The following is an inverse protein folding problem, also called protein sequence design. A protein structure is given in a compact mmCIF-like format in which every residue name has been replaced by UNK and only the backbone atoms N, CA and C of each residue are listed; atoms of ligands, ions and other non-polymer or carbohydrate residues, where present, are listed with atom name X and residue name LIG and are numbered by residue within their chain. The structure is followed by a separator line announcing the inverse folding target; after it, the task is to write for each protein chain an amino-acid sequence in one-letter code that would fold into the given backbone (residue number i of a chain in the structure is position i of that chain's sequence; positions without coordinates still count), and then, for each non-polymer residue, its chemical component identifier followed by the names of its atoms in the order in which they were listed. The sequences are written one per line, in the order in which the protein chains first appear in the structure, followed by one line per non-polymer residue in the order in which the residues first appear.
data_IF_116774102091
#
_entry.id   IF_116774102091
#
_cell.length_a   1.000
_cell.length_b   1.000
_cell.length_c   1.000
_cell.angle_alpha   90.00
_cell.angle_beta   90.00
_cell.angle_gamma   90.00
#
_symmetry.space_group_name_H-M   'P 1'
#
loop_
_entity.id
_entity.type
_entity.pdbx_description
1 polymer ?
#
# COMPACT_ATOMS: atom_id res chain seq x y z
N UNK A 1 -30.42 3.35 11.39
CA UNK A 1 -30.85 4.35 10.98
C UNK A 1 -29.72 4.42 9.71
N UNK A 2 -30.04 3.68 8.32
CA UNK A 2 -29.25 3.49 7.57
C UNK A 2 -28.31 4.98 7.06
N UNK A 3 -27.22 5.37 7.75
CA UNK A 3 -26.76 6.51 6.74
C UNK A 3 -26.12 6.00 5.47
N UNK A 4 -27.13 7.11 4.57
CA UNK A 4 -27.43 6.57 3.11
C UNK A 4 -25.96 7.42 2.63
N UNK A 5 -24.23 6.78 2.66
CA UNK A 5 -23.10 7.39 2.05
C UNK A 5 -23.48 8.36 1.40
N UNK A 6 -22.78 9.60 1.35
CA UNK A 6 -23.30 10.86 0.12
C UNK A 6 -22.50 9.63 -1.22
N UNK A 7 -22.76 10.04 -2.82
CA UNK A 7 -21.89 9.95 -3.66
C UNK A 7 -20.77 10.66 -3.73
N UNK A 8 -20.07 11.14 -2.94
CA UNK A 8 -18.53 12.30 -2.45
C UNK A 8 -18.17 11.34 -1.78
N UNK A 9 -18.64 10.38 -0.72
CA UNK A 9 -18.06 9.50 -0.22
C UNK A 9 -18.03 8.08 -0.74
N UNK A 10 -18.19 7.65 -1.74
CA UNK A 10 -18.62 6.48 -2.51
C UNK A 10 -16.78 6.78 -3.72
N UNK A 11 -17.32 7.96 -4.15
CA UNK A 11 -15.90 8.14 -4.93
C UNK A 11 -15.04 8.86 -4.34
N UNK A 12 -14.98 9.20 -2.57
CA UNK A 12 -13.84 9.29 -1.98
C UNK A 12 -13.28 7.65 -1.94
N UNK A 13 -13.97 6.63 -1.34
CA UNK A 13 -13.63 5.43 -1.60
C UNK A 13 -13.27 4.70 -2.68
N UNK A 14 -13.59 5.16 -3.54
CA UNK A 14 -13.05 4.31 -4.79
C UNK A 14 -12.07 4.84 -5.16
N UNK A 15 -11.50 6.22 -5.23
CA UNK A 15 -10.36 6.69 -5.07
C UNK A 15 -9.11 6.02 -4.08
N UNK A 16 -9.59 6.05 -3.11
CA UNK A 16 -8.59 4.73 -2.15
C UNK A 16 -8.80 3.72 -2.47
N UNK A 17 -9.26 3.22 -3.00
CA UNK A 17 -9.23 2.01 -3.68
C UNK A 17 -8.56 1.51 -4.75
N UNK A 18 -8.17 2.61 -6.17
CA UNK A 18 -7.57 2.82 -6.98
C UNK A 18 -5.94 2.98 -6.55
N UNK A 19 -5.59 4.19 -5.53
CA UNK A 19 -4.53 4.28 -5.25
C UNK A 19 -3.90 3.24 -4.51
N UNK A 20 -4.63 1.99 -3.74
CA UNK A 20 -4.14 1.15 -3.00
C UNK A 20 -4.17 0.13 -4.23
N UNK A 21 -4.51 0.10 -4.99
CA UNK A 21 -4.55 -1.00 -6.66
C UNK A 21 -3.24 -0.75 -7.51
N UNK A 22 -3.13 0.56 -7.36
CA UNK A 22 -1.66 1.06 -7.98
C UNK A 22 -0.71 0.71 -7.15
N UNK A 23 -0.72 1.03 -5.80
CA UNK A 23 0.15 0.53 -4.97
C UNK A 23 0.75 -0.67 -5.11
N UNK A 24 -0.32 -1.53 -4.71
CA UNK A 24 0.02 -2.74 -5.34
C UNK A 24 1.00 -3.72 -6.37
N UNK A 25 0.48 -2.99 -7.60
CA UNK A 25 1.07 -2.86 -8.94
C UNK A 25 2.14 -2.55 -9.02
N UNK A 26 2.74 -1.27 -8.13
CA UNK A 26 4.32 -0.71 -8.20
C UNK A 26 5.20 -1.73 -7.28
N UNK A 27 4.76 -1.95 -5.95
CA UNK A 27 5.40 -3.03 -5.10
C UNK A 27 5.60 -4.40 -6.43
N UNK A 28 4.62 -5.10 -6.63
CA UNK A 28 4.96 -6.38 -7.76
C UNK A 28 5.84 -6.33 -8.68
N UNK A 29 5.40 -5.09 -9.75
CA UNK A 29 6.22 -5.10 -10.39
C UNK A 29 7.74 -4.45 -10.32
N UNK A 30 8.16 -3.69 -8.91
CA UNK A 30 9.59 -3.38 -8.65
C UNK A 30 10.15 -4.89 -8.18
N UNK A 31 9.15 -5.43 -7.36
CA UNK A 31 9.83 -7.02 -6.79
C UNK A 31 10.03 -7.72 -7.87
N UNK A 32 9.81 -8.51 -9.48
CA UNK A 32 9.91 -8.78 -10.14
C UNK A 32 10.83 -8.42 -10.85
N UNK A 33 11.14 -7.08 -11.03
CA UNK A 33 12.42 -6.44 -11.50
C UNK A 33 13.40 -7.09 -10.57
N UNK A 34 13.41 -6.55 -9.33
CA UNK A 34 14.86 -7.11 -7.96
C UNK A 34 15.00 -8.54 -8.08
N UNK A 35 14.15 -9.46 -8.35
CA UNK A 35 14.53 -10.93 -8.53
C UNK A 35 14.57 -11.20 -9.65
N UNK A 36 14.59 -10.62 -11.36
CA UNK A 36 14.90 -10.94 -11.95
C UNK A 36 16.55 -10.26 -12.57
N UNK A 37 16.85 -8.95 -11.52
CA UNK A 37 18.10 -8.59 -11.69
C UNK A 37 19.13 -9.04 -11.18
N UNK A 38 20.04 -9.71 -12.24
CA UNK A 38 21.63 -10.17 -12.13
C UNK A 38 22.54 -9.85 -11.68
N UNK A 39 22.65 -8.16 -11.57
CA UNK A 39 24.07 -7.31 -11.76
C UNK A 39 24.13 -7.12 -10.57
N UNK A 40 23.24 -6.92 -9.29
CA UNK A 40 23.64 -5.89 -8.17
C UNK A 40 23.43 -6.48 -6.71
N UNK A 41 23.04 -7.62 -6.49
CA UNK A 41 22.45 -8.72 -5.69
C UNK A 41 22.52 -10.15 -5.65
N UNK A 42 23.37 -11.10 -5.85
CA UNK A 42 23.58 -12.03 -6.26
C UNK A 42 23.24 -12.82 -5.14
N UNK A 43 22.43 -12.62 -4.07
CA UNK A 43 21.66 -13.31 -3.08
C UNK A 43 20.64 -12.60 -2.25
N UNK A 44 20.75 -11.13 -2.28
CA UNK A 44 19.53 -10.58 -1.39
C UNK A 44 18.87 -9.82 -2.13
N UNK A 45 18.77 -9.91 -3.74
CA UNK A 45 18.22 -9.20 -4.17
C UNK A 45 16.65 -9.98 -4.48
N UNK A 46 16.36 -10.92 -5.14
CA UNK A 46 15.62 -11.71 -4.99
C UNK A 46 14.80 -11.78 -3.60
N UNK A 47 15.62 -12.12 -2.55
CA UNK A 47 14.79 -12.03 -1.26
C UNK A 47 14.00 -10.98 -1.00
N UNK A 48 14.69 -9.65 -1.29
CA UNK A 48 13.91 -7.92 -1.21
C UNK A 48 12.46 -8.75 -2.67
N UNK A 49 13.36 -8.91 -3.16
CA UNK A 49 12.21 -8.88 -4.72
C UNK A 49 10.66 -9.67 -4.11
N UNK A 50 11.14 -10.66 -3.58
CA UNK A 50 9.70 -11.45 -3.36
C UNK A 50 8.87 -10.94 -1.96
N UNK A 51 9.68 -10.30 -0.82
CA UNK A 51 9.39 -9.52 -0.01
C UNK A 51 8.35 -7.89 -0.78
N UNK A 52 8.95 -7.80 -1.57
CA UNK A 52 7.96 -6.37 -2.66
C UNK A 52 7.02 -7.04 -3.01
N UNK A 53 7.14 -8.40 -3.31
CA UNK A 53 5.82 -8.92 -4.09
C UNK A 53 4.90 -9.04 -3.38
N UNK A 54 5.59 -9.95 -1.79
CA UNK A 54 4.17 -10.15 -1.31
C UNK A 54 3.59 -8.73 -0.70
N UNK A 55 4.36 -7.52 -0.11
CA UNK A 55 3.79 -6.80 0.44
C UNK A 55 2.87 -5.48 -1.08
N UNK A 56 2.66 -6.04 -2.11
CA UNK A 56 2.12 -5.23 -3.13
C UNK A 56 0.85 -6.98 -3.15
N UNK A 57 1.02 -8.05 -3.18
CA UNK A 57 0.08 -8.59 -3.14
C UNK A 57 -1.42 -8.46 -1.99
N UNK A 58 -0.54 -8.08 -0.55
CA UNK A 58 -1.10 -7.68 0.44
C UNK A 58 -2.07 -6.50 0.04
N UNK A 59 -1.41 -5.56 -0.13
CA UNK A 59 -1.98 -4.16 -0.56
C UNK A 59 -3.07 -4.34 -1.80
N UNK A 60 -2.68 -5.45 -2.76
CA UNK A 60 -4.44 -5.93 -3.35
C UNK A 60 -5.41 -6.33 -2.54
N UNK A 61 -5.24 -7.12 -1.33
CA UNK A 61 -6.29 -7.72 -0.55
C UNK A 61 -6.93 -6.92 0.15
N UNK A 62 -6.33 -5.62 0.71
CA UNK A 62 -6.67 -4.19 1.01
C UNK A 62 -7.84 -3.88 0.46
N UNK A 63 -7.72 -3.74 -0.91
CA UNK A 63 -8.44 -3.16 -1.57
C UNK A 63 -10.20 -3.22 -1.57
N UNK A 64 -10.12 -4.62 -1.24
CA UNK A 64 -11.22 -5.79 -1.24
C UNK A 64 -12.25 -5.34 0.34
N UNK A 65 -10.65 -5.13 1.25
CA UNK A 65 -11.54 -4.61 2.64
C UNK A 65 -11.86 -3.11 2.77
N UNK A 66 -11.33 -2.07 2.15
CA UNK A 66 -11.77 -0.96 1.44
C UNK A 66 -13.12 -0.56 1.23
N UNK A 67 -13.13 -1.51 0.32
CA UNK A 67 -13.93 -1.38 -0.82
C UNK A 67 -15.47 -1.85 0.01
N UNK A 68 -15.19 -2.70 1.51
CA UNK A 68 -15.97 -3.45 2.05
C UNK A 68 -16.18 -2.41 3.43
N UNK A 69 -15.89 -1.08 3.93
CA UNK A 69 -15.33 -0.53 4.77
C UNK A 69 -15.13 -0.76 5.66
N UNK A 70 -14.26 -2.21 5.80
CA UNK A 70 -14.16 -3.02 6.97
C UNK A 70 -13.19 -1.72 7.88
N UNK A 71 -13.37 -2.10 9.14
CA UNK A 71 -13.05 -0.95 10.13
C UNK A 71 -11.82 -1.22 10.63
N UNK A 72 -11.24 -2.40 10.06
CA UNK A 72 -9.70 -3.18 10.22
C UNK A 72 -8.68 -2.33 9.58
N UNK A 73 -8.96 -1.74 8.22
CA UNK A 73 -8.50 -1.20 7.48
C UNK A 73 -7.72 -0.25 7.97
N UNK A 74 -8.44 0.88 9.08
CA UNK A 74 -7.66 2.00 9.78
C UNK A 74 -6.80 1.33 10.51
N UNK A 75 -7.07 0.17 11.68
CA UNK A 75 -5.79 -0.09 12.24
C UNK A 75 -4.77 -0.83 11.20
N UNK A 76 -4.64 -1.37 10.39
CA UNK A 76 -4.08 -1.76 9.29
C UNK A 76 -2.87 -0.74 8.95
N UNK A 77 -3.10 0.74 8.93
CA UNK A 77 -2.85 1.84 8.17
C UNK A 77 -2.15 2.89 9.18
N UNK A 78 -2.54 2.38 11.00
CA UNK A 78 -2.12 3.42 11.91
C UNK A 78 -0.29 3.12 12.04
N UNK A 79 0.01 2.15 11.87
CA UNK A 79 1.32 2.06 12.66
C UNK A 79 2.26 2.35 11.49
N UNK A 80 2.98 3.81 11.75
CA UNK A 80 4.10 4.08 10.99
C UNK A 80 5.40 2.91 10.69
N UNK A 81 5.69 2.34 11.43
CA UNK A 81 7.16 1.61 11.69
C UNK A 81 6.89 0.79 10.85
N UNK A 82 5.97 0.04 9.62
CA UNK A 82 6.46 -0.63 8.69
C UNK A 82 6.85 0.16 7.36
N UNK A 83 5.97 0.91 7.08
CA UNK A 83 6.45 2.03 6.07
C UNK A 83 7.98 3.11 5.85
N UNK A 84 8.59 3.07 7.46
CA UNK A 84 9.93 3.51 7.88
C UNK A 84 10.71 2.32 7.53
N UNK A 85 10.23 1.05 7.92
CA UNK A 85 10.87 -0.48 7.69
C UNK A 85 11.76 -0.35 6.04
N UNK A 86 10.22 -0.48 5.29
CA UNK A 86 10.01 -0.73 3.85
C UNK A 86 11.00 0.20 3.41
N UNK A 87 10.54 1.81 3.73
CA UNK A 87 11.47 3.05 3.44
C UNK A 87 13.11 2.77 3.28
N UNK A 88 13.92 2.41 4.99
CA UNK A 88 14.93 2.22 4.46
C UNK A 88 15.28 1.03 3.73
N UNK A 89 15.40 -0.10 3.93
CA UNK A 89 15.65 -1.12 2.85
C UNK A 89 15.24 -0.89 1.45
N UNK A 90 14.97 -0.06 0.88
CA UNK A 90 14.06 -0.07 -0.42
C UNK A 90 14.97 1.37 -0.66
N UNK A 91 15.21 1.90 0.12
CA UNK A 91 16.16 3.64 -0.23
C UNK A 91 17.54 2.42 -0.86
N UNK A 92 18.19 1.57 0.25
CA UNK A 92 19.36 1.20 0.32
C UNK A 92 19.13 -0.13 -0.80
N UNK A 93 18.48 -0.52 -1.47
CA UNK A 93 18.27 -1.48 -2.69
C UNK A 93 16.90 -1.23 -3.66
N UNK A 94 16.24 -0.20 -3.81
CA UNK A 94 15.57 0.05 -4.53
C UNK A 94 15.61 1.52 -4.94
N UNK A 95 16.78 2.36 -4.21
CA UNK A 95 16.76 3.94 -4.98
C UNK A 95 16.08 4.64 -4.38
N UNK A 96 15.99 5.54 -5.79
CA UNK A 96 14.99 6.43 -5.26
C UNK A 96 13.61 6.29 -5.98
N UNK A 97 13.40 4.82 -6.82
CA UNK A 97 11.90 4.43 -6.83
C UNK A 97 11.09 3.96 -5.93
N UNK A 98 12.18 3.52 -5.17
CA UNK A 98 11.66 2.73 -3.55
C UNK A 98 11.37 4.10 -2.69
N UNK A 99 11.59 5.12 -2.63
CA UNK A 99 11.78 6.13 -2.40
C UNK A 99 9.98 6.84 -2.59
N UNK A 100 9.78 6.84 -4.04
CA UNK A 100 8.83 6.98 -4.33
C UNK A 100 7.55 6.51 -4.44
N UNK A 101 7.68 5.03 -3.75
CA UNK A 101 6.88 4.29 -3.50
C UNK A 101 6.42 4.25 -2.53
N UNK A 102 7.36 4.42 -1.18
CA UNK A 102 6.92 4.34 0.25
C UNK A 102 6.21 5.52 -0.07
N UNK A 103 6.30 7.36 -0.43
CA UNK A 103 6.01 8.27 -0.65
C UNK A 103 4.51 8.41 -0.87
N UNK A 104 4.14 7.32 -2.24
CA UNK A 104 2.82 7.04 -2.58
C UNK A 104 1.90 6.35 -1.64
N UNK A 105 2.96 5.52 -0.36
CA UNK A 105 2.13 4.94 0.92
C UNK A 105 1.80 5.71 1.85
N UNK A 106 2.48 6.70 1.82
CA UNK A 106 2.25 7.86 2.92
C UNK A 106 0.70 8.07 2.39
N UNK A 107 1.06 8.82 1.19
CA UNK A 107 -0.18 9.56 0.69
C UNK A 107 -1.63 8.69 1.17
N UNK A 108 -1.50 7.10 0.71
CA UNK A 108 -2.34 5.90 0.57
C UNK A 108 -3.08 6.33 2.66
N UNK A 109 -1.95 5.98 3.22
CA UNK A 109 -2.40 6.34 4.60
C UNK A 109 -2.63 7.45 5.07
N UNK A 110 -2.08 8.52 4.92
CA UNK A 110 -3.12 9.58 5.01
C UNK A 110 -4.37 10.19 4.93
N UNK A 111 -4.35 9.48 3.02
CA UNK A 111 -5.80 9.35 2.97
C UNK A 111 -7.16 8.52 3.40
N UNK A 112 -6.55 7.30 3.91
CA UNK A 112 -7.51 6.46 5.25
C UNK A 112 -7.77 7.02 6.44
N UNK A 113 -6.76 8.05 7.07
CA UNK A 113 -6.54 7.88 8.33
C UNK A 113 -7.38 9.72 8.48
N UNK A 114 -7.10 10.21 7.33
CA UNK A 114 -8.08 11.63 7.39
C UNK A 114 -9.70 11.68 7.15
N UNK A 115 -10.02 10.16 6.41
CA UNK A 115 -11.36 9.18 6.28
C UNK A 115 -11.72 7.85 7.13
N UNK A 116 -11.10 8.13 8.51
CA UNK A 116 -11.56 6.94 9.05
C UNK A 116 -13.40 6.62 9.08
N UNK A 117 -13.45 7.90 9.60
CA UNK A 117 -15.21 7.76 9.47
C UNK A 117 -15.79 7.09 8.42
N UNK A 118 -15.53 6.82 7.29
CA UNK A 118 -15.82 6.02 6.18
C UNK A 118 -15.93 4.69 6.29
N UNK A 119 -15.10 4.34 7.43
CA UNK A 119 -14.58 3.39 7.78
C UNK A 119 -15.08 2.31 9.11
N UNK A 120 -15.41 3.27 9.82
CA UNK A 120 -16.09 2.88 11.29
C UNK A 120 -17.47 3.33 11.60
N UNK A 121 -18.32 3.59 10.43
CA UNK A 121 -19.98 4.37 10.64
C UNK A 121 -20.89 3.13 10.09
N UNK A 122 -20.80 1.85 10.58
CA UNK A 122 -21.32 0.97 10.20
C UNK A 122 -22.82 1.15 11.32
#
# INVERSE_FOLDING_TARGET
MSMTTSAADQETLRRIAEYATLAGWFWIILGIVQCLSIVLFYIFGPVVGIWNIVAGISRLGMVKRIKQRDPSVVAAYEGIAGLIIIGIINLVLGGIIGILFVAFDFIIRDKILSNRHLFTGG
#
